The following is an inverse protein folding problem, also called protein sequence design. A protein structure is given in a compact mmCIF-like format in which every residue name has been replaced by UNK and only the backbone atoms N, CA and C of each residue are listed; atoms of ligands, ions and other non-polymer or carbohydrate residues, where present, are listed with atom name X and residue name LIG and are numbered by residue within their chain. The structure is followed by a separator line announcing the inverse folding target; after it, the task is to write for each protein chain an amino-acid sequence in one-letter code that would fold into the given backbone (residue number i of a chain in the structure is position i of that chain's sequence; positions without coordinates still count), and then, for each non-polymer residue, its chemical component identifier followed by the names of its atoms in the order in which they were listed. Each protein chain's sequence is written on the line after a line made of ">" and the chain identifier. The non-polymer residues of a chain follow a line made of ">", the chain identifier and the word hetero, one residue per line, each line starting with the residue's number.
data_IF_922994481520
#
_entry.id   IF_922994481520
#
_cell.length_a   1.000
_cell.length_b   1.000
_cell.length_c   1.000
_cell.angle_alpha   90.00
_cell.angle_beta   90.00
_cell.angle_gamma   90.00
#
_symmetry.space_group_name_H-M   'P 1'
#
loop_
_entity.id
_entity.type
_entity.pdbx_description
1 polymer ?
#
# COMPACT_ATOMS: atom_id res chain seq x y z
N UNK A 1 -25.17 5.33 27.47
CA UNK A 1 -24.80 5.69 28.27
C UNK A 1 -25.10 7.29 28.17
N UNK A 2 -25.61 8.02 29.02
CA UNK A 2 -25.87 9.70 28.57
C UNK A 2 -24.27 10.17 29.40
N UNK A 3 -23.43 10.29 28.61
CA UNK A 3 -22.26 10.77 28.15
C UNK A 3 -21.52 10.55 27.25
N UNK A 4 -21.12 10.59 26.25
CA UNK A 4 -20.49 10.59 25.01
C UNK A 4 -19.21 11.22 25.20
N UNK A 5 -18.86 11.18 26.50
CA UNK A 5 -17.27 11.36 26.74
C UNK A 5 -16.75 10.33 27.07
N UNK A 6 -16.95 9.11 27.48
CA UNK A 6 -16.33 7.75 27.86
C UNK A 6 -17.15 6.92 26.70
N UNK A 7 -16.68 6.48 25.50
CA UNK A 7 -17.36 5.68 24.57
C UNK A 7 -16.46 4.71 24.89
N UNK A 8 -16.46 3.50 26.19
CA UNK A 8 -16.23 2.60 26.72
C UNK A 8 -14.84 2.49 26.90
N UNK A 9 -13.88 3.35 26.77
CA UNK A 9 -12.63 2.96 26.37
C UNK A 9 -11.91 3.01 28.03
N UNK A 10 -10.68 2.05 28.32
CA UNK A 10 -10.26 0.92 29.23
C UNK A 10 -9.03 2.40 29.68
N UNK A 11 -8.53 2.98 28.64
CA UNK A 11 -7.63 3.78 28.91
C UNK A 11 -7.73 4.74 27.82
N UNK A 12 -7.83 6.38 28.79
CA UNK A 12 -8.31 7.47 28.20
C UNK A 12 -7.06 9.05 28.18
N UNK A 13 -6.37 8.97 27.15
CA UNK A 13 -5.22 9.97 27.10
C UNK A 13 -5.88 11.15 26.42
N UNK A 14 -5.60 12.52 27.19
CA UNK A 14 -6.16 13.86 26.98
C UNK A 14 -4.71 14.66 27.14
N UNK A 15 -4.25 15.35 25.94
CA UNK A 15 -3.85 16.65 26.26
C UNK A 15 -2.75 16.14 26.99
N UNK A 16 -1.73 15.34 26.99
CA UNK A 16 -0.96 14.71 27.99
C UNK A 16 -0.06 13.78 27.19
N UNK A 17 1.95 13.72 27.40
CA UNK A 17 2.13 12.69 27.06
C UNK A 17 3.05 11.66 27.81
N UNK A 18 1.90 10.55 28.77
CA UNK A 18 2.26 9.37 29.55
C UNK A 18 3.56 9.06 29.05
N UNK A 19 3.99 7.90 29.94
CA UNK A 19 4.70 6.78 29.48
C UNK A 19 3.90 5.52 29.85
N UNK A 20 3.23 4.46 28.75
CA UNK A 20 2.78 3.16 29.31
C UNK A 20 3.68 1.99 28.81
N UNK A 21 3.36 1.43 30.18
CA UNK A 21 4.42 -0.15 29.48
C UNK A 21 3.80 -0.97 30.49
N UNK A 22 3.83 -2.06 29.67
CA UNK A 22 3.76 -3.49 30.42
C UNK A 22 2.01 -3.83 30.83
N UNK A 23 1.13 -3.28 30.22
CA UNK A 23 -0.21 -3.35 30.69
C UNK A 23 -1.18 -4.07 29.48
N UNK A 24 -1.80 -4.78 30.07
CA UNK A 24 -3.07 -6.27 29.49
C UNK A 24 -4.47 -4.94 29.74
N UNK A 25 -4.44 -4.74 28.12
CA UNK A 25 -6.28 -3.85 28.58
C UNK A 25 -6.93 -4.96 27.81
N UNK A 26 -8.32 -5.49 28.35
CA UNK A 26 -8.83 -6.58 27.68
C UNK A 26 -10.15 -6.60 28.01
N UNK A 27 -11.09 -7.31 26.69
CA UNK A 27 -12.64 -6.86 27.09
C UNK A 27 -13.75 -6.07 27.44
N UNK A 28 -12.95 -4.80 26.82
CA UNK A 28 -13.56 -3.57 26.47
C UNK A 28 -14.31 -3.12 25.55
N UNK A 29 -15.20 -2.38 25.25
CA UNK A 29 -15.59 -1.50 24.19
C UNK A 29 -14.45 -1.20 23.15
N UNK A 30 -14.09 -0.40 23.92
CA UNK A 30 -12.84 0.30 23.34
C UNK A 30 -11.46 0.14 24.18
N UNK A 31 -10.79 -0.01 23.85
CA UNK A 31 -9.26 -0.47 24.68
C UNK A 31 -8.60 1.01 25.24
N UNK A 32 -7.72 2.27 24.12
CA UNK A 32 -6.64 3.12 24.39
C UNK A 32 -7.31 4.02 23.54
N UNK A 33 -7.95 5.56 23.98
CA UNK A 33 -8.15 6.33 23.33
C UNK A 33 -7.03 7.49 23.48
N UNK A 34 -6.78 7.86 22.33
CA UNK A 34 -5.50 9.26 22.69
C UNK A 34 -5.94 10.18 21.84
N UNK A 35 -5.99 11.58 22.43
CA UNK A 35 -6.90 12.86 21.54
C UNK A 35 -5.36 13.89 22.37
N UNK A 36 -5.21 14.13 20.88
CA UNK A 36 -3.81 15.61 21.42
C UNK A 36 -2.93 15.33 21.97
N UNK A 37 -2.17 14.03 21.65
CA UNK A 37 -1.23 12.88 22.99
C UNK A 37 -0.13 12.45 21.84
N UNK A 38 0.50 12.51 23.10
CA UNK A 38 2.10 11.86 21.93
C UNK A 38 2.75 10.78 22.71
N UNK A 39 1.91 10.12 23.70
CA UNK A 39 2.77 9.06 24.67
C UNK A 39 3.75 8.23 24.23
N UNK A 40 4.59 7.87 24.98
CA UNK A 40 5.25 6.77 24.40
C UNK A 40 4.52 5.03 25.00
N UNK A 41 4.41 4.30 24.31
CA UNK A 41 3.59 3.27 24.65
C UNK A 41 4.44 1.86 24.20
N UNK A 42 4.88 1.21 25.26
CA UNK A 42 5.53 0.19 25.51
C UNK A 42 4.93 -1.51 25.60
N UNK A 43 5.05 -2.31 25.02
CA UNK A 43 4.58 -4.02 25.78
C UNK A 43 3.23 -3.44 26.13
N UNK A 44 2.36 -3.23 25.22
CA UNK A 44 0.85 -3.40 25.90
C UNK A 44 0.49 -4.36 24.99
N UNK A 45 -0.42 -5.76 25.56
CA UNK A 45 -1.30 -6.17 24.93
C UNK A 45 -2.76 -5.74 25.14
N UNK A 46 -3.50 -5.41 23.70
CA UNK A 46 -4.55 -5.00 23.70
C UNK A 46 -5.32 -5.65 23.19
N UNK A 47 -6.54 -6.70 23.38
CA UNK A 47 -6.94 -8.32 22.93
C UNK A 47 -9.01 -8.40 23.15
N UNK A 48 -9.36 -8.56 22.56
CA UNK A 48 -10.50 -9.40 22.88
C UNK A 48 -11.64 -7.94 23.07
N UNK A 49 -11.66 -6.79 22.80
CA UNK A 49 -12.22 -6.04 22.72
C UNK A 49 -12.70 -4.90 21.04
N UNK A 50 -13.89 -4.72 21.24
CA UNK A 50 -14.13 -3.51 20.00
C UNK A 50 -13.96 -2.80 19.32
N UNK A 51 -12.60 -2.47 19.42
CA UNK A 51 -11.38 -1.41 19.18
C UNK A 51 -10.30 -1.48 19.83
N UNK A 52 -8.90 -1.48 19.45
CA UNK A 52 -7.32 -1.27 20.27
C UNK A 52 -6.96 -0.23 20.57
N UNK A 53 -6.81 0.71 19.83
CA UNK A 53 -6.54 1.86 19.86
C UNK A 53 -6.70 2.82 18.78
N UNK A 54 -7.56 4.08 19.62
CA UNK A 54 -8.04 5.02 18.56
C UNK A 54 -7.58 6.32 18.73
N UNK A 55 -6.90 6.99 17.72
CA UNK A 55 -6.14 8.76 17.65
C UNK A 55 -6.52 9.46 17.07
N UNK A 56 -6.78 10.57 17.62
CA UNK A 56 -7.41 12.01 17.38
C UNK A 56 -6.70 12.88 17.45
N UNK A 57 -7.09 14.11 16.75
CA UNK A 57 -6.25 15.70 16.95
C UNK A 57 -5.27 15.23 17.26
N UNK A 58 -4.34 15.12 16.20
CA UNK A 58 -2.96 15.74 15.99
C UNK A 58 -2.21 14.65 17.12
N UNK A 59 -2.29 13.22 17.22
CA UNK A 59 -1.78 12.54 18.08
C UNK A 59 -0.18 11.77 17.25
N UNK A 60 0.74 11.92 17.79
CA UNK A 60 2.37 11.35 17.37
C UNK A 60 3.01 10.37 18.32
N UNK A 61 1.70 8.96 18.74
CA UNK A 61 2.64 8.63 20.02
C UNK A 61 3.54 7.76 18.91
N UNK A 62 4.45 6.94 20.24
CA UNK A 62 5.56 6.25 19.29
C UNK A 62 5.15 4.58 20.04
N UNK A 63 4.71 3.61 19.70
CA UNK A 63 4.41 2.43 19.81
C UNK A 63 5.20 1.43 19.89
N UNK A 64 5.57 0.45 20.80
CA UNK A 64 6.79 -0.18 20.41
C UNK A 64 6.32 -1.54 21.32
N UNK A 65 7.04 -3.12 20.26
CA UNK A 65 6.66 -3.72 21.18
C UNK A 65 4.97 -4.46 21.76
N UNK A 66 4.44 -4.16 21.24
CA UNK A 66 3.14 -4.24 21.62
C UNK A 66 1.91 -4.92 20.62
N UNK A 67 1.05 -5.54 20.80
CA UNK A 67 0.21 -6.83 20.28
C UNK A 67 -1.42 -6.42 20.36
N UNK A 68 -1.94 -6.33 18.96
CA UNK A 68 -2.97 -5.67 18.84
C UNK A 68 -4.04 -6.81 18.40
N UNK A 69 -4.34 -7.63 18.99
CA UNK A 69 -4.99 -8.99 18.46
C UNK A 69 -6.50 -9.56 19.00
N UNK A 70 -7.09 -10.24 18.02
CA UNK A 70 -8.52 -10.83 18.70
C UNK A 70 -9.36 -9.65 18.91
N UNK A 71 -9.08 -8.59 18.26
CA UNK A 71 -10.11 -7.33 18.49
C UNK A 71 -11.32 -7.65 17.33
N UNK A 72 -12.45 -6.89 17.87
CA UNK A 72 -13.86 -6.99 16.98
C UNK A 72 -13.50 -5.60 16.53
N UNK A 73 -14.14 -5.30 15.08
CA UNK A 73 -14.20 -4.19 14.58
C UNK A 73 -12.88 -3.19 13.87
N UNK A 74 -12.54 -2.17 13.87
CA UNK A 74 -11.64 -1.44 13.26
C UNK A 74 -10.45 -1.33 14.73
N UNK A 75 -9.50 -2.11 14.56
CA UNK A 75 -8.33 -2.64 15.57
C UNK A 75 -7.32 -1.84 15.90
N UNK A 76 -6.93 -0.81 15.02
CA UNK A 76 -6.20 0.33 15.51
C UNK A 76 -6.80 1.56 14.45
N UNK A 77 -7.15 2.60 15.10
CA UNK A 77 -7.81 3.95 13.64
C UNK A 77 -7.10 5.61 13.85
N UNK A 78 -6.63 5.78 12.95
CA UNK A 78 -5.70 6.99 12.77
C UNK A 78 -6.19 7.56 12.10
N UNK A 79 -6.74 8.92 13.12
CA UNK A 79 -7.91 9.93 12.62
C UNK A 79 -6.89 11.79 13.00
N UNK A 80 -7.26 12.66 11.89
CA UNK A 80 -7.34 13.99 12.62
C UNK A 80 -5.73 14.66 12.66
N UNK A 81 -4.85 14.25 11.43
CA UNK A 81 -3.51 14.58 11.36
C UNK A 81 -2.97 14.46 12.59
N UNK A 82 -3.47 12.63 12.90
CA UNK A 82 -2.51 11.81 13.84
C UNK A 82 -1.27 10.99 12.94
N UNK A 83 0.00 11.23 13.34
CA UNK A 83 1.04 10.58 12.54
C UNK A 83 1.89 9.64 13.55
N UNK A 84 1.04 8.26 13.85
CA UNK A 84 2.34 7.51 14.89
C UNK A 84 3.50 6.36 14.41
N UNK A 85 4.26 6.42 15.35
CA UNK A 85 5.32 5.15 14.69
C UNK A 85 4.70 3.73 15.46
N UNK A 86 4.69 2.98 14.89
CA UNK A 86 4.78 1.52 15.26
C UNK A 86 6.15 0.66 15.38
N UNK A 87 6.70 0.37 16.52
CA UNK A 87 7.70 -0.67 16.08
C UNK A 87 7.26 -1.44 16.39
N UNK A 88 8.15 -2.70 15.73
CA UNK A 88 8.24 -4.11 16.31
C UNK A 88 6.56 -4.45 17.03
N UNK A 89 5.60 -4.50 16.56
CA UNK A 89 4.41 -4.35 16.43
C UNK A 89 3.39 -5.65 15.76
N UNK A 90 2.62 -6.00 16.65
CA UNK A 90 1.74 -7.13 15.97
C UNK A 90 0.46 -6.91 16.09
N UNK A 91 -0.11 -7.00 14.88
CA UNK A 91 -1.85 -6.89 14.15
C UNK A 91 -2.37 -8.42 13.71
N UNK A 92 -2.82 -8.96 14.75
CA UNK A 92 -3.63 -10.27 14.40
C UNK A 92 -4.61 -10.83 14.83
N UNK A 93 -5.35 -11.77 14.02
CA UNK A 93 -6.62 -12.64 14.70
C UNK A 93 -7.59 -11.62 14.54
N UNK A 94 -7.49 -10.16 13.97
CA UNK A 94 -8.76 -9.06 14.30
C UNK A 94 -9.86 -9.44 13.17
N UNK A 95 -10.93 -9.23 13.47
CA UNK A 95 -11.97 -9.11 12.44
C UNK A 95 -13.02 -8.17 12.90
N UNK A 96 -13.62 -7.47 11.66
CA UNK A 96 -14.03 -6.52 11.12
C UNK A 96 -14.78 -6.89 10.07
N UNK A 97 -16.25 -8.10 10.26
CA UNK A 97 -17.19 -8.36 9.26
C UNK A 97 -18.30 -7.53 9.72
N UNK A 98 -18.66 -6.19 10.23
CA UNK A 98 -19.84 -5.63 10.26
C UNK A 98 -19.94 -4.36 9.96
N UNK A 99 -18.42 -3.92 9.62
CA UNK A 99 -18.27 -2.28 8.97
C UNK A 99 -17.69 -2.85 7.67
N UNK A 100 -17.67 -2.28 6.43
CA UNK A 100 -17.14 -1.99 4.89
C UNK A 100 -15.83 -1.33 4.95
N UNK A 101 -15.51 -0.22 6.16
CA UNK A 101 -14.56 0.50 6.08
C UNK A 101 -13.12 0.25 6.23
N UNK A 102 -12.95 -0.64 6.22
CA UNK A 102 -11.80 -1.43 5.74
C UNK A 102 -10.71 -1.84 7.66
N UNK A 103 -9.23 -2.23 7.22
CA UNK A 103 -8.83 -1.99 8.38
C UNK A 103 -8.93 -2.87 9.77
N UNK A 104 -9.13 -3.91 9.40
CA UNK A 104 -9.30 -5.12 10.57
C UNK A 104 -8.02 -4.93 11.19
N UNK A 105 -6.54 -5.20 10.76
CA UNK A 105 -5.78 -4.66 11.16
C UNK A 105 -5.40 -3.03 12.08
N UNK A 106 -4.80 -2.40 10.88
CA UNK A 106 -5.08 -0.58 10.98
C UNK A 106 -5.64 -0.12 10.29
N UNK A 107 -6.11 1.04 10.38
CA UNK A 107 -6.43 2.16 9.47
C UNK A 107 -6.14 3.13 9.61
N UNK A 108 -6.34 3.80 8.87
CA UNK A 108 -5.73 5.27 8.20
C UNK A 108 -6.88 6.58 7.45
N UNK A 109 -7.10 7.39 8.01
CA UNK A 109 -8.13 8.36 7.59
C UNK A 109 -8.28 9.62 7.63
N UNK A 110 -8.40 10.90 6.97
CA UNK A 110 -8.74 12.33 7.05
C UNK A 110 -7.25 12.80 7.75
N UNK A 111 -6.18 12.96 7.01
CA UNK A 111 -5.05 13.27 7.01
C UNK A 111 -4.11 12.82 8.05
N UNK A 112 -4.10 11.43 8.06
CA UNK A 112 -3.28 10.29 8.95
C UNK A 112 -2.40 9.72 8.29
N UNK A 113 -0.69 10.34 8.73
CA UNK A 113 0.16 9.56 8.21
C UNK A 113 0.20 8.49 9.52
N UNK A 114 0.88 7.37 9.05
CA UNK A 114 2.02 6.25 9.90
C UNK A 114 3.08 5.88 9.35
N UNK A 115 4.42 5.17 10.49
CA UNK A 115 5.51 4.77 10.25
C UNK A 115 5.01 3.31 10.86
N UNK A 116 5.13 2.07 10.17
CA UNK A 116 5.62 0.86 10.74
C UNK A 116 6.71 0.54 10.46
N UNK A 117 7.54 -0.04 11.62
CA UNK A 117 8.77 -0.55 11.62
C UNK A 117 8.88 -2.11 11.95
N UNK A 118 9.23 -2.99 11.64
CA UNK A 118 9.37 -4.48 12.17
C UNK A 118 7.85 -4.89 12.36
N UNK A 119 7.07 -4.67 11.52
CA UNK A 119 5.54 -5.13 12.35
C UNK A 119 4.94 -5.92 11.59
N UNK A 120 4.04 -6.87 12.03
CA UNK A 120 3.07 -7.98 11.80
C UNK A 120 2.07 -7.21 11.56
N UNK A 121 1.53 -8.13 10.29
CA UNK A 121 -0.38 -8.28 10.31
C UNK A 121 -0.63 -9.22 9.56
N UNK A 122 -1.25 -9.90 10.61
CA UNK A 122 -2.04 -11.44 10.36
C UNK A 122 -2.84 -12.29 10.52
N UNK A 123 -3.71 -13.08 9.92
CA UNK A 123 -4.74 -13.34 10.28
C UNK A 123 -6.08 -12.14 10.40
N UNK A 124 -5.61 -11.28 9.09
CA UNK A 124 -6.91 -10.41 10.28
C UNK A 124 -8.27 -10.65 8.99
N UNK A 125 -9.14 -10.60 9.53
CA UNK A 125 -10.47 -10.73 8.51
C UNK A 125 -11.48 -9.27 8.55
N UNK A 126 -12.03 -9.06 7.29
CA UNK A 126 -12.55 -7.72 6.90
C UNK A 126 -13.68 -8.09 5.48
N UNK A 127 -14.48 -7.31 6.33
CA UNK A 127 -15.65 -7.48 5.10
C UNK A 127 -15.64 -6.32 3.94
N UNK A 128 -14.64 -5.39 3.82
CA UNK A 128 -14.37 -5.08 2.77
C UNK A 128 -13.08 -4.62 2.58
N UNK A 129 -12.23 -3.91 2.21
CA UNK A 129 -11.08 -3.09 2.36
C UNK A 129 -9.99 -3.38 3.13
N UNK A 130 -8.84 -3.84 2.72
CA UNK A 130 -8.14 -3.63 3.53
C UNK A 130 -7.80 -4.50 4.70
N UNK A 131 -7.46 -5.92 4.37
CA UNK A 131 -7.50 -6.43 6.24
C UNK A 131 -6.80 -6.21 6.66
N UNK A 132 -5.67 -6.45 6.58
CA UNK A 132 -4.43 -5.78 7.67
C UNK A 132 -4.66 -4.42 7.40
N UNK A 133 -4.31 -4.05 6.18
CA UNK A 133 -4.13 -2.23 6.25
C UNK A 133 -5.39 -1.25 5.33
N UNK A 134 -5.54 -0.50 5.73
CA UNK A 134 -6.84 0.38 4.70
C UNK A 134 -6.08 1.72 5.24
N UNK A 135 -6.13 2.74 4.28
CA UNK A 135 -6.09 3.98 4.60
C UNK A 135 -7.16 4.74 3.37
N UNK A 136 -8.00 5.41 3.92
CA UNK A 136 -9.14 5.57 3.31
C UNK A 136 -9.43 7.40 2.96
N UNK A 137 -9.25 8.02 1.95
CA UNK A 137 -9.96 9.33 2.00
C UNK A 137 -8.57 10.36 2.38
N UNK A 138 -7.36 10.01 2.18
CA UNK A 138 -6.29 10.98 2.73
C UNK A 138 -5.93 12.08 2.05
N UNK A 139 -5.34 13.39 2.50
CA UNK A 139 -5.43 14.10 1.72
C UNK A 139 -3.91 14.66 2.09
N UNK A 140 -3.39 14.39 3.28
CA UNK A 140 -2.13 14.92 4.15
C UNK A 140 -1.71 13.56 4.84
N UNK A 141 -0.14 13.86 5.24
CA UNK A 141 0.38 12.62 6.24
C UNK A 141 1.06 11.47 4.85
N UNK A 142 1.90 10.39 5.41
CA UNK A 142 2.51 9.50 4.89
C UNK A 142 2.61 8.39 5.38
N UNK A 143 2.06 7.07 4.54
CA UNK A 143 2.48 5.74 5.01
C UNK A 143 3.45 4.76 4.70
N UNK A 144 4.43 4.58 5.68
CA UNK A 144 4.97 3.84 5.32
C UNK A 144 5.32 2.54 6.17
N UNK A 145 5.94 1.27 5.20
CA UNK A 145 6.18 -0.01 5.71
C UNK A 145 7.24 -0.38 5.53
N UNK A 146 8.46 -0.43 6.71
CA UNK A 146 9.51 -0.76 6.54
C UNK A 146 9.90 -1.69 7.44
N UNK A 147 10.35 -3.12 6.81
CA UNK A 147 10.37 -4.43 7.31
C UNK A 147 9.63 -5.07 7.61
N UNK A 148 8.49 -5.36 7.15
CA UNK A 148 7.01 -6.08 7.50
C UNK A 148 6.76 -6.80 7.49
N UNK A 149 5.97 -7.72 7.52
CA UNK A 149 5.25 -8.83 7.16
C UNK A 149 3.54 -9.15 7.45
N UNK A 150 3.18 -8.91 6.07
CA UNK A 150 1.86 -8.73 5.84
C UNK A 150 1.16 -10.25 5.48
N UNK A 151 0.52 -11.26 5.85
CA UNK A 151 -0.02 -12.47 5.52
C UNK A 151 -0.91 -13.38 5.92
N UNK A 152 -1.56 -14.10 5.35
CA UNK A 152 -2.72 -14.79 5.75
C UNK A 152 -3.72 -13.94 6.62
N UNK A 153 -4.16 -12.47 5.35
CA UNK A 153 -4.76 -11.79 5.96
C UNK A 153 -6.45 -12.20 4.98
N UNK A 154 -7.09 -11.70 5.29
CA UNK A 154 -8.57 -12.37 4.58
C UNK A 154 -9.46 -11.13 4.18
N UNK A 155 -9.83 -11.00 3.16
CA UNK A 155 -11.25 -9.85 2.65
C UNK A 155 -12.67 -10.28 1.95
N UNK A 156 -13.72 -9.81 3.04
CA UNK A 156 -14.59 -11.02 2.52
C UNK A 156 -15.56 -10.00 2.10
N UNK A 157 -16.11 -10.15 0.51
CA UNK A 157 -17.16 -9.64 -0.54
C UNK A 157 -16.74 -8.25 -0.86
N UNK A 158 -15.62 -8.20 -1.05
CA UNK A 158 -14.98 -6.83 -1.25
C UNK A 158 -16.15 -6.15 -2.73
N UNK A 159 -16.31 -5.36 -2.73
CA UNK A 159 -17.02 -4.46 -3.81
C UNK A 159 -16.39 -3.38 -4.45
N UNK A 160 -16.32 -3.59 -6.06
CA UNK A 160 -15.47 -2.43 -6.48
C UNK A 160 -13.76 -2.39 -6.41
N UNK A 161 -13.45 -3.58 -6.78
CA UNK A 161 -12.36 -3.17 -6.37
C UNK A 161 -10.83 -3.03 -5.59
N UNK A 162 -11.82 -3.69 -4.25
CA UNK A 162 -11.43 -3.13 -3.18
C UNK A 162 -10.82 -4.11 -2.21
N UNK A 163 -10.69 -5.22 -2.92
CA UNK A 163 -9.84 -6.14 -2.67
C UNK A 163 -8.57 -6.14 -2.45
N UNK A 164 -8.21 -6.50 -1.15
CA UNK A 164 -6.59 -6.87 -0.52
C UNK A 164 -6.26 -6.87 0.60
N UNK A 165 -5.11 -7.43 0.92
CA UNK A 165 -4.32 -7.01 2.67
C UNK A 165 -3.77 -5.92 2.73
N UNK A 166 -3.80 -4.79 1.48
CA UNK A 166 -3.82 -3.37 1.69
C UNK A 166 -4.49 -2.86 0.99
N UNK A 167 -5.25 -2.37 1.34
CA UNK A 167 -6.27 -0.85 0.41
C UNK A 167 -6.06 0.31 0.28
N UNK A 168 -5.57 0.82 -0.49
CA UNK A 168 -4.81 2.32 -1.19
C UNK A 168 -5.86 3.08 -1.13
N UNK A 169 -6.52 3.97 -0.86
CA UNK A 169 -7.47 4.90 -1.16
C UNK A 169 -6.61 6.26 -0.72
N UNK A 170 -6.00 7.40 -1.34
CA UNK A 170 -5.03 8.15 -1.04
C UNK A 170 -4.61 9.04 -2.32
N UNK A 171 -4.78 10.62 -1.90
CA UNK A 171 -3.72 11.49 -2.43
C UNK A 171 -2.53 11.60 -2.19
N UNK A 172 -2.39 10.81 -1.26
CA UNK A 172 -0.60 10.64 -0.43
C UNK A 172 0.21 10.21 -0.79
N UNK A 173 1.68 10.20 -0.33
CA UNK A 173 3.05 9.06 -0.48
C UNK A 173 2.79 7.97 0.25
N UNK A 174 2.75 6.76 -0.55
CA UNK A 174 3.06 5.41 0.46
C UNK A 174 4.25 5.09 -0.13
N UNK A 175 5.00 4.60 0.56
CA UNK A 175 6.11 3.76 0.90
C UNK A 175 5.88 2.53 1.58
N UNK A 176 6.27 1.32 0.38
CA UNK A 176 6.67 -0.08 1.10
C UNK A 176 7.89 -0.44 0.71
N UNK A 177 8.62 -1.04 2.02
CA UNK A 177 9.59 -1.26 1.52
C UNK A 177 10.47 -2.78 2.53
N UNK A 178 11.48 -3.50 1.79
CA UNK A 178 11.59 -4.81 2.36
C UNK A 178 10.69 -5.51 3.25
N UNK A 179 9.24 -5.35 2.41
CA UNK A 179 8.40 -5.78 3.27
C UNK A 179 7.81 -7.41 2.03
N UNK A 180 7.01 -8.14 3.29
CA UNK A 180 6.74 -9.54 2.70
C UNK A 180 5.50 -9.35 2.99
N UNK A 181 4.62 -9.31 1.27
CA UNK A 181 3.09 -9.56 1.43
C UNK A 181 2.62 -11.02 0.56
N UNK A 182 2.08 -11.93 1.33
CA UNK A 182 2.02 -13.29 1.16
C UNK A 182 0.99 -13.90 1.78
N UNK A 183 0.10 -14.80 0.93
CA UNK A 183 -0.42 -15.91 0.82
C UNK A 183 -2.02 -15.02 1.61
N UNK A 184 -2.07 -13.84 1.24
CA UNK A 184 -3.84 -13.04 1.96
C UNK A 184 -4.58 -13.46 0.66
N UNK A 185 -6.03 -13.39 0.99
CA UNK A 185 -6.86 -13.94 0.60
C UNK A 185 -7.83 -12.71 0.45
N UNK A 186 -8.80 -12.92 -1.16
CA UNK A 186 -9.89 -11.89 -1.09
C UNK A 186 -10.98 -12.71 -1.53
N UNK A 187 -12.13 -13.06 -1.16
CA UNK A 187 -13.10 -13.96 -1.31
C UNK A 187 -14.66 -13.36 -1.60
N UNK A 188 -14.38 -13.39 -3.13
CA UNK A 188 -15.77 -12.61 -3.69
C UNK A 188 -17.12 -13.33 -3.73
N UNK A 189 -18.15 -13.26 -3.87
CA UNK A 189 -19.40 -13.65 -4.65
C UNK A 189 -19.42 -12.52 -5.96
N UNK A 190 -18.66 -11.38 -6.53
CA UNK A 190 -18.89 -10.93 -7.47
C UNK A 190 -17.75 -11.51 -8.36
N UNK A 191 -18.28 -11.79 -10.05
CA UNK A 191 -17.25 -12.01 -10.96
C UNK A 191 -16.69 -10.57 -11.61
N UNK A 192 -16.37 -9.56 -10.70
CA UNK A 192 -15.85 -8.74 -11.36
C UNK A 192 -14.37 -8.91 -10.86
N UNK A 193 -13.81 -9.39 -11.84
CA UNK A 193 -11.82 -9.35 -12.16
C UNK A 193 -11.02 -8.76 -11.79
N UNK A 194 -12.01 -7.45 -11.01
CA UNK A 194 -10.89 -6.05 -10.52
C UNK A 194 -10.26 -6.32 -9.56
N UNK A 195 -10.08 -7.61 -8.54
CA UNK A 195 -10.28 -7.40 -7.25
C UNK A 195 -8.44 -8.01 -6.62
N UNK A 196 -8.14 -7.17 -6.29
CA UNK A 196 -6.43 -7.75 -5.30
C UNK A 196 -7.13 -8.38 -4.11
N UNK A 197 -5.51 -9.32 -4.03
CA UNK A 197 -5.44 -9.47 -2.71
C UNK A 197 -4.52 -10.16 -1.65
N UNK A 198 -3.14 -9.06 -2.64
CA UNK A 198 -2.20 -8.25 -2.10
C UNK A 198 -2.57 -6.90 -1.97
N UNK A 199 -1.92 -6.35 -2.66
CA UNK A 199 -2.22 -5.26 -2.96
C UNK A 199 -3.28 -4.41 -3.60
N UNK A 200 -4.32 -3.83 -3.50
CA UNK A 200 -5.42 -2.71 -4.20
C UNK A 200 -4.84 -1.59 -3.87
N UNK A 201 -5.28 -0.71 -5.05
CA UNK A 201 -4.45 0.42 -5.01
C UNK A 201 -5.60 1.15 -6.20
N UNK A 202 -6.40 1.97 -5.29
CA UNK A 202 -7.58 2.99 -6.03
C UNK A 202 -7.33 4.40 -5.52
N UNK A 203 -7.25 5.63 -6.63
CA UNK A 203 -7.02 6.85 -6.97
C UNK A 203 -8.50 7.03 -7.20
N UNK A 204 -8.73 8.43 -6.46
CA UNK A 204 -9.94 9.41 -6.77
C UNK A 204 -9.23 11.21 -7.29
N UNK A 205 -9.87 11.05 -8.08
CA UNK A 205 -9.67 12.62 -8.78
C UNK A 205 -10.59 13.31 -7.49
N UNK A 206 -10.05 14.17 -7.03
CA UNK A 206 -10.93 14.57 -5.84
C UNK A 206 -10.73 16.46 -6.48
N UNK A 207 -12.36 16.72 -7.10
CA UNK A 207 -12.41 18.21 -7.39
C UNK A 207 -11.76 19.29 -6.57
N UNK A 208 -10.84 19.85 -6.98
CA UNK A 208 -10.43 20.89 -6.03
C UNK A 208 -9.05 21.68 -6.83
N UNK A 209 -8.90 22.69 -6.41
CA UNK A 209 -7.56 23.57 -7.38
C UNK A 209 -5.86 22.82 -7.12
N UNK A 210 -6.43 21.90 -6.13
CA UNK A 210 -4.68 21.13 -5.43
C UNK A 210 -5.01 19.17 -6.11
N UNK A 211 -4.97 19.26 -7.18
CA UNK A 211 -4.85 17.76 -7.35
C UNK A 211 -4.01 17.13 -6.99
N UNK A 212 -3.56 16.42 -6.17
CA UNK A 212 -2.05 16.22 -4.95
C UNK A 212 -2.68 13.69 -5.57
N UNK A 213 -1.85 13.39 -6.31
CA UNK A 213 -1.84 12.10 -7.11
C UNK A 213 -0.54 11.58 -6.32
N UNK A 214 -1.41 10.17 -5.62
CA UNK A 214 -0.80 9.45 -4.81
C UNK A 214 0.92 9.19 -5.42
N UNK A 215 1.68 8.93 -4.36
CA UNK A 215 3.25 8.60 -4.93
C UNK A 215 3.02 7.31 -4.24
N UNK A 216 3.45 6.57 -4.64
CA UNK A 216 3.78 4.70 -4.85
C UNK A 216 5.11 4.46 -4.66
N UNK A 217 5.88 3.88 -3.63
CA UNK A 217 6.83 3.49 -4.03
C UNK A 217 6.79 1.79 -3.50
N UNK A 218 7.37 0.80 -4.33
CA UNK A 218 7.60 -0.49 -3.64
C UNK A 218 8.94 -0.47 -4.00
N UNK A 219 9.75 -1.28 -3.05
CA UNK A 219 11.31 -1.27 -2.77
C UNK A 219 12.07 -2.60 -2.00
N UNK A 220 12.17 -3.51 -2.90
CA UNK A 220 13.04 -4.55 -2.10
C UNK A 220 11.91 -5.38 -1.24
N UNK A 221 10.80 -5.55 -2.29
CA UNK A 221 9.36 -6.06 -1.94
C UNK A 221 9.85 -8.14 -1.77
N UNK A 222 9.10 -8.70 -1.11
CA UNK A 222 8.55 -9.76 -1.53
C UNK A 222 6.90 -10.51 -1.65
N UNK A 223 6.37 -10.62 -2.84
CA UNK A 223 4.89 -10.54 -2.84
C UNK A 223 5.09 -11.73 -4.08
N UNK A 224 4.05 -12.75 -3.20
CA UNK A 224 3.80 -13.86 -3.27
C UNK A 224 2.06 -14.71 -2.94
N UNK A 225 1.96 -15.79 -3.41
CA UNK A 225 0.81 -16.59 -3.09
C UNK A 225 -0.57 -16.02 -2.38
N UNK A 226 -1.10 -14.48 -3.20
CA UNK A 226 -2.01 -14.00 -2.79
C UNK A 226 -3.00 -14.24 -3.76
N UNK A 227 -4.14 -14.39 -3.73
CA UNK A 227 -5.51 -14.80 -4.42
C UNK A 227 -6.66 -14.36 -4.26
N UNK A 228 -7.50 -14.04 -5.25
CA UNK A 228 -8.98 -13.93 -5.33
C UNK A 228 -9.43 -15.74 -5.03
N UNK A 229 -10.58 -15.51 -4.78
CA UNK A 229 -11.40 -16.77 -4.43
C UNK A 229 -12.78 -16.24 -4.74
N UNK A 230 -13.58 -16.63 -5.96
CA UNK A 230 -14.63 -16.53 -6.05
C UNK A 230 -15.93 -17.49 -5.87
N UNK A 231 -17.11 -17.16 -5.92
CA UNK A 231 -18.13 -18.01 -5.08
C UNK A 231 -17.97 -19.49 -6.08
N UNK A 232 -18.09 -19.44 -7.40
CA UNK A 232 -18.02 -20.33 -7.89
C UNK A 232 -16.89 -21.38 -7.98
N UNK A 233 -15.64 -21.28 -7.20
CA UNK A 233 -14.64 -21.79 -6.39
C UNK A 233 -13.58 -21.61 -7.43
N UNK A 234 -13.45 -20.97 -8.34
CA UNK A 234 -12.39 -20.42 -9.26
C UNK A 234 -11.43 -19.44 -8.67
N UNK A 235 -9.87 -19.64 -8.83
CA UNK A 235 -8.81 -18.89 -8.07
C UNK A 235 -8.18 -17.57 -8.89
N UNK A 236 -7.99 -16.54 -8.77
CA UNK A 236 -6.80 -16.04 -9.88
C UNK A 236 -5.65 -15.29 -8.26
N UNK A 237 -4.49 -15.36 -9.22
CA UNK A 237 -3.76 -14.77 -8.34
C UNK A 237 -3.28 -13.60 -8.38
N UNK A 238 -3.76 -12.39 -8.29
CA UNK A 238 -4.07 -11.06 -7.93
C UNK A 238 -3.57 -10.35 -6.90
N UNK A 239 -1.73 -10.38 -7.48
CA UNK A 239 -0.84 -9.60 -6.57
C UNK A 239 -1.23 -7.94 -6.46
N UNK A 240 -1.59 -7.22 -7.16
CA UNK A 240 -1.41 -5.92 -7.33
C UNK A 240 -2.57 -5.96 -8.18
N UNK A 241 -3.91 -4.53 -7.51
CA UNK A 241 -4.44 -4.27 -8.77
C UNK A 241 -4.28 -2.53 -8.47
N UNK A 242 -4.95 -2.20 -9.93
CA UNK A 242 -4.84 -0.72 -9.84
C UNK A 242 -6.62 -0.76 -10.57
N UNK A 243 -7.28 0.03 -9.12
CA UNK A 243 -8.84 0.06 -9.12
C UNK A 243 -9.29 1.26 -9.53
N UNK A 244 -10.69 1.37 -10.63
CA UNK A 244 -11.52 2.14 -10.60
C UNK A 244 -12.56 2.76 -9.53
N UNK A 245 -12.85 3.42 -8.97
CA UNK A 245 -14.30 3.36 -8.10
C UNK A 245 -15.33 4.05 -8.32
N UNK A 246 -16.63 2.59 -9.09
CA UNK A 246 -17.77 3.08 -9.62
C UNK A 246 -18.77 3.96 -9.13
N UNK A 247 -18.18 3.94 -7.82
CA UNK A 247 -19.21 4.63 -6.57
C UNK A 247 -19.23 6.13 -6.79
N UNK A 248 -20.49 6.73 -8.06
CA UNK A 248 -21.44 7.30 -7.47
C UNK A 248 -21.72 8.52 -8.94
N UNK A 249 -23.24 7.27 -9.23
CA UNK A 249 -23.96 7.91 -10.66
C UNK A 249 -24.38 9.75 -10.48
N UNK A 250 -23.59 10.20 -11.51
CA UNK A 250 -24.00 11.66 -12.03
C UNK A 250 -23.17 11.99 -12.97
N UNK A 251 -21.62 11.83 -13.57
CA UNK A 251 -21.02 12.29 -13.94
C UNK A 251 -20.53 11.26 -14.97
N UNK A 252 -21.21 11.21 -16.22
CA UNK A 252 -20.38 10.53 -17.23
C UNK A 252 -19.22 11.09 -18.21
N UNK A 253 -18.22 11.42 -16.99
CA UNK A 253 -16.55 11.42 -18.16
C UNK A 253 -15.93 10.31 -17.24
N UNK A 254 -16.04 8.95 -17.33
CA UNK A 254 -15.18 7.79 -17.26
C UNK A 254 -14.50 7.03 -18.22
N UNK A 255 -14.02 7.68 -19.52
CA UNK A 255 -12.68 6.71 -20.13
C UNK A 255 -11.61 7.31 -19.67
N UNK A 256 -10.69 6.91 -18.90
CA UNK A 256 -9.32 7.47 -18.79
C UNK A 256 -8.91 6.93 -17.13
N UNK A 257 -7.58 6.59 -17.69
CA UNK A 257 -6.35 6.21 -16.86
C UNK A 257 -6.92 7.11 -15.09
N UNK A 258 -6.78 6.48 -14.21
CA UNK A 258 -6.53 6.99 -13.21
C UNK A 258 -5.76 8.21 -13.06
N UNK A 259 -6.12 9.70 -13.60
CA UNK A 259 -5.76 10.55 -14.03
C UNK A 259 -5.55 11.51 -13.37
N UNK A 260 -4.36 10.91 -12.02
CA UNK A 260 -5.01 10.49 -10.88
C UNK A 260 -3.45 10.00 -10.22
N UNK A 261 -2.48 9.29 -10.81
CA UNK A 261 -1.39 8.48 -10.03
C UNK A 261 -0.57 9.48 -10.27
N UNK A 262 0.35 10.43 -9.64
CA UNK A 262 1.62 10.87 -10.44
C UNK A 262 2.59 10.23 -10.76
N UNK A 263 3.30 9.12 -9.95
CA UNK A 263 4.33 7.65 -10.07
C UNK A 263 4.11 6.89 -9.49
N UNK A 264 4.65 5.79 -9.70
CA UNK A 264 4.40 5.00 -8.88
C UNK A 264 6.01 3.96 -9.69
N UNK A 265 7.20 3.65 -8.41
CA UNK A 265 7.85 3.43 -8.43
C UNK A 265 8.61 1.92 -8.21
N UNK A 266 8.90 0.88 -8.77
CA UNK A 266 9.41 -0.14 -8.69
C UNK A 266 10.82 -0.24 -8.18
N UNK A 267 11.20 -0.90 -7.56
CA UNK A 267 12.75 -1.17 -7.00
C UNK A 267 13.09 -2.31 -6.51
N UNK A 268 14.25 -3.73 -7.28
CA UNK A 268 13.98 -4.40 -6.50
C UNK A 268 13.20 -5.91 -5.58
N UNK A 269 12.13 -5.53 -6.36
CA UNK A 269 10.98 -6.14 -6.09
C UNK A 269 10.70 -7.90 -6.48
N UNK A 270 10.77 -9.00 -5.84
CA UNK A 270 10.29 -10.29 -6.34
C UNK A 270 8.89 -10.64 -6.09
N UNK A 271 7.82 -10.20 -7.08
CA UNK A 271 6.62 -10.41 -7.60
C UNK A 271 6.03 -11.61 -8.50
N UNK A 272 5.70 -12.58 -7.60
CA UNK A 272 5.16 -13.81 -8.08
C UNK A 272 3.96 -13.77 -9.55
N UNK A 273 4.86 -13.89 -10.82
CA UNK A 273 4.23 -13.93 -11.96
C UNK A 273 4.17 -12.68 -12.33
N UNK A 274 5.07 -11.67 -12.12
CA UNK A 274 5.59 -10.69 -12.51
C UNK A 274 4.49 -9.77 -12.59
N UNK A 275 4.01 -8.89 -13.88
CA UNK A 275 3.70 -8.05 -14.58
C UNK A 275 2.21 -8.76 -15.21
N UNK A 276 1.78 -10.11 -14.85
CA UNK A 276 0.98 -10.74 -16.02
C UNK A 276 -0.44 -10.71 -14.65
N UNK A 277 0.25 -11.17 -12.89
CA UNK A 277 -0.43 -10.86 -12.12
C UNK A 277 -0.90 -9.18 -11.63
N UNK A 278 -1.06 -8.52 -12.21
CA UNK A 278 -1.18 -6.78 -12.30
C UNK A 278 -2.70 -7.14 -13.40
N UNK A 279 -3.72 -6.46 -12.59
CA UNK A 279 -4.80 -6.46 -12.44
C UNK A 279 -5.05 -5.13 -13.11
N UNK A 280 -5.10 -4.46 -14.67
CA UNK A 280 -5.39 -3.16 -14.24
C UNK A 280 -7.09 -3.26 -14.37
N UNK A 281 -7.46 -2.47 -13.80
CA UNK A 281 -9.19 -2.23 -13.98
C UNK A 281 -9.75 -1.44 -15.41
N UNK A 282 -10.85 -0.85 -14.93
CA UNK A 282 -11.47 -0.07 -16.42
C UNK A 282 -10.20 0.79 -16.69
N UNK A 283 -8.94 0.99 -16.55
CA UNK A 283 -7.91 1.57 -17.56
C UNK A 283 -8.10 1.82 -19.07
N UNK A 284 -9.17 2.62 -18.97
CA UNK A 284 -8.64 3.04 -21.01
C UNK A 284 -7.87 3.37 -21.40
N UNK A 285 -6.12 2.09 -22.55
CA UNK A 285 -5.94 2.82 -23.78
C UNK A 285 -4.59 3.71 -23.32
N UNK A 286 -4.16 4.18 -22.33
CA UNK A 286 -3.05 4.61 -22.07
C UNK A 286 -2.03 4.47 -21.64
N UNK A 287 -1.10 4.20 -22.29
CA UNK A 287 0.15 3.44 -21.65
C UNK A 287 0.69 3.62 -20.37
N UNK A 288 0.72 2.68 -19.02
CA UNK A 288 0.74 2.89 -18.23
C UNK A 288 2.57 3.37 -17.88
N UNK A 289 3.02 3.02 -19.07
CA UNK A 289 4.51 3.58 -18.87
C UNK A 289 5.18 5.14 -18.95
N UNK A 290 4.27 5.86 -18.62
CA UNK A 290 3.91 7.52 -18.51
C UNK A 290 4.09 7.73 -16.71
N UNK A 291 3.90 6.29 -15.90
CA UNK A 291 3.66 6.70 -14.51
C UNK A 291 4.44 5.67 -13.74
N UNK A 292 4.89 4.91 -14.50
CA UNK A 292 5.46 3.69 -13.90
C UNK A 292 6.92 3.49 -13.90
N UNK A 293 7.74 3.88 -13.17
CA UNK A 293 9.23 3.65 -13.17
C UNK A 293 10.10 2.13 -13.05
N UNK A 294 9.62 0.36 -13.49
CA UNK A 294 10.47 0.07 -13.12
C UNK A 294 12.57 -0.03 -13.22
N UNK A 295 12.84 0.16 -12.07
CA UNK A 295 14.17 0.55 -11.61
C UNK A 295 14.94 -1.10 -11.32
N UNK A 296 15.98 -0.82 -11.18
CA UNK A 296 17.01 -2.53 -11.50
C UNK A 296 16.12 -3.48 -10.35
N UNK A 297 16.70 -4.97 -10.97
CA UNK A 297 15.95 -6.25 -10.02
C UNK A 297 14.62 -5.74 -9.61
N UNK A 298 13.59 -5.78 -10.72
CA UNK A 298 12.47 -5.82 -10.32
C UNK A 298 11.29 -7.03 -10.75
N UNK A 299 12.15 -7.98 -11.64
CA UNK A 299 11.01 -8.91 -12.30
C UNK A 299 11.81 -10.48 -11.83
N UNK A 300 11.25 -11.42 -12.15
CA UNK A 300 10.56 -12.74 -11.42
C UNK A 300 12.12 -13.83 -11.69
N UNK A 301 12.70 -14.49 -10.48
CA UNK A 301 13.85 -15.32 -10.20
C UNK A 301 13.79 -16.33 -10.88
N UNK A 302 12.91 -17.19 -12.00
CA UNK A 302 13.44 -17.53 -12.85
C UNK A 302 13.25 -17.30 -14.20
N UNK A 303 14.34 -17.04 -14.50
CA UNK A 303 15.32 -16.66 -16.03
C UNK A 303 15.38 -17.77 -16.28
N UNK A 304 14.69 -18.80 -17.46
CA UNK A 304 15.18 -19.15 -18.43
C UNK A 304 16.50 -19.17 -19.21
N UNK A 305 17.66 -19.43 -19.17
CA UNK A 305 18.85 -18.89 -19.88
C UNK A 305 18.88 -19.96 -21.02
N UNK A 306 19.58 -19.63 -22.03
CA UNK A 306 20.31 -20.54 -23.00
C UNK A 306 21.59 -21.14 -22.47
N UNK A 307 22.36 -21.94 -22.74
CA UNK A 307 23.66 -22.53 -22.59
C UNK A 307 24.70 -21.21 -22.39
N UNK A 308 24.43 -20.18 -23.06
CA UNK A 308 24.98 -18.73 -23.23
C UNK A 308 25.28 -17.71 -22.22
N UNK A 309 24.02 -17.83 -21.20
CA UNK A 309 23.80 -17.13 -20.26
C UNK A 309 22.74 -15.67 -21.04
N UNK A 310 22.25 -16.17 -22.27
CA UNK A 310 21.30 -15.09 -23.00
C UNK A 310 19.94 -15.87 -22.47
N UNK A 311 19.16 -14.54 -22.36
CA UNK A 311 17.37 -15.14 -21.93
C UNK A 311 17.06 -15.90 -22.99
N UNK A 312 16.59 -17.05 -22.78
CA UNK A 312 15.75 -17.51 -23.58
C UNK A 312 14.72 -17.15 -24.06
N UNK A 313 14.39 -17.60 -25.61
CA UNK A 313 12.97 -16.84 -26.17
C UNK A 313 11.97 -16.98 -25.36
N UNK A 314 11.82 -17.97 -25.19
CA UNK A 314 10.83 -18.80 -23.51
C UNK A 314 10.99 -18.06 -22.50
N UNK A 315 11.79 -16.99 -22.18
CA UNK A 315 12.07 -16.90 -20.92
C UNK A 315 10.96 -15.73 -20.74
N UNK A 316 10.61 -16.05 -19.29
CA UNK A 316 9.21 -15.68 -18.83
C UNK A 316 9.39 -14.19 -18.52
N UNK A 317 10.88 -13.72 -18.56
CA UNK A 317 11.09 -11.83 -19.01
C UNK A 317 11.18 -11.74 -20.39
N UNK A 318 10.68 -12.32 -21.01
CA UNK A 318 10.49 -12.04 -22.71
C UNK A 318 9.11 -12.87 -22.61
N UNK A 319 8.16 -11.54 -22.27
CA UNK A 319 6.60 -11.78 -22.80
C UNK A 319 6.47 -12.09 -24.50
N UNK A 320 5.84 -13.63 -24.64
CA UNK A 320 5.88 -13.75 -26.33
C UNK A 320 4.58 -12.60 -27.06
N UNK A 321 5.41 -11.88 -27.75
CA UNK A 321 4.45 -10.98 -28.21
C UNK A 321 5.14 -9.44 -27.69
N UNK A 322 5.76 -9.16 -26.85
CA UNK A 322 6.44 -7.44 -26.71
C UNK A 322 7.72 -7.77 -27.19
N UNK A 323 7.64 -6.46 -27.91
CA UNK A 323 8.98 -6.27 -28.75
C UNK A 323 9.66 -5.54 -28.31
N UNK A 324 10.80 -6.31 -27.28
CA UNK A 324 11.18 -4.80 -26.69
C UNK A 324 11.99 -3.87 -27.45
N UNK A 325 11.64 -2.59 -28.22
CA UNK A 325 11.86 -1.84 -29.08
C UNK A 325 12.82 -1.26 -28.65
N UNK A 326 13.00 -0.82 -27.37
CA UNK A 326 14.16 0.30 -27.19
C UNK A 326 14.14 -0.02 -25.48
N UNK A 327 15.72 -0.19 -25.27
CA UNK A 327 16.47 0.22 -23.98
C UNK A 327 17.00 1.45 -24.02
N UNK A 328 16.76 2.31 -23.95
CA UNK A 328 17.51 3.16 -23.92
C UNK A 328 18.38 3.19 -22.54
N UNK A 329 19.66 3.28 -22.59
CA UNK A 329 20.68 3.86 -21.13
C UNK A 329 19.93 5.01 -20.83
N UNK A 330 20.10 5.44 -19.70
CA UNK A 330 19.27 6.49 -18.96
C UNK A 330 20.34 7.62 -18.97
N UNK A 331 20.34 8.10 -20.06
CA UNK A 331 21.33 9.02 -20.39
C UNK A 331 21.35 10.98 -19.49
N UNK A 332 20.62 10.16 -18.33
CA UNK A 332 20.53 11.90 -17.47
C UNK A 332 20.00 11.71 -16.69
N UNK A 333 20.61 10.97 -15.33
CA UNK A 333 20.14 10.75 -13.66
C UNK A 333 19.75 12.05 -13.00
N UNK A 334 20.20 13.35 -13.48
CA UNK A 334 20.01 14.76 -12.96
C UNK A 334 19.86 15.50 -13.82
N UNK A 335 18.26 15.44 -13.71
CA UNK A 335 17.73 16.40 -14.22
C UNK A 335 17.61 17.25 -12.52
N UNK A 336 17.66 18.30 -12.58
CA UNK A 336 17.92 19.19 -11.24
C UNK A 336 16.70 19.44 -10.26
N UNK A 337 15.75 19.03 -10.47
CA UNK A 337 14.31 18.80 -9.97
C UNK A 337 14.29 17.58 -9.41
N UNK A 338 14.65 16.05 -9.31
CA UNK A 338 14.79 14.95 -8.47
C UNK A 338 16.27 14.75 -8.01
N UNK A 339 17.36 15.42 -8.26
CA UNK A 339 18.05 15.55 -7.59
C UNK A 339 17.80 16.50 -5.93
N UNK A 340 17.01 17.75 -5.95
CA UNK A 340 16.77 18.40 -5.28
C UNK A 340 14.61 17.14 -4.81
N UNK A 341 13.91 16.75 -5.17
CA UNK A 341 13.00 16.31 -4.80
C UNK A 341 13.73 14.83 -3.53
N UNK A 342 14.60 14.25 -4.62
CA UNK A 342 15.43 13.15 -3.65
C UNK A 342 16.06 13.03 -2.65
N UNK A 343 17.12 14.76 -2.69
CA UNK A 343 18.09 14.80 -1.16
C UNK A 343 17.45 15.86 -0.58
N UNK A 344 16.14 16.25 -0.96
CA UNK A 344 14.98 17.32 -0.51
C UNK A 344 14.05 16.87 0.38
N UNK A 345 13.30 15.64 -0.46
CA UNK A 345 12.31 14.85 0.61
C UNK A 345 12.88 14.75 2.16
N UNK A 346 14.11 14.12 2.11
CA UNK A 346 14.59 14.06 3.71
C UNK A 346 14.33 15.36 4.73
N UNK A 347 14.22 16.64 4.34
CA UNK A 347 13.65 17.45 4.93
C UNK A 347 11.61 17.90 5.93
N UNK A 348 11.18 16.57 5.15
CA UNK A 348 9.88 16.90 5.32
C UNK A 348 9.09 16.30 6.92
N UNK A 349 10.02 15.43 7.37
CA UNK A 349 10.19 14.28 8.77
C UNK A 349 11.12 14.71 9.53
N UNK A 350 12.04 15.60 9.63
CA UNK A 350 13.12 15.64 10.75
C UNK A 350 14.13 14.32 11.19
N UNK A 351 14.07 13.41 10.52
CA UNK A 351 14.69 12.57 11.00
C UNK A 351 15.54 11.88 9.79
N UNK A 352 17.18 12.32 10.03
CA UNK A 352 17.61 12.27 9.23
C UNK A 352 18.34 10.73 8.86
N UNK A 353 19.13 10.75 7.89
CA UNK A 353 19.34 9.36 7.43
C UNK A 353 20.41 9.10 7.32
N UNK A 354 20.68 7.23 8.00
CA UNK A 354 21.70 6.44 8.41
C UNK A 354 22.80 6.26 7.59
N UNK A 355 23.69 6.41 7.47
CA UNK A 355 25.35 6.44 6.94
C UNK A 355 25.29 5.29 6.49
N UNK A 356 24.46 3.71 6.56
CA UNK A 356 24.30 2.94 5.48
C UNK A 356 23.69 3.20 4.31
N UNK A 357 23.01 3.96 4.27
CA UNK A 357 22.18 4.50 3.18
C UNK A 357 22.58 4.78 1.87
N UNK A 358 23.92 5.54 1.93
CA UNK A 358 24.64 5.85 0.56
C UNK A 358 24.56 4.30 -0.62
N UNK A 359 23.92 4.52 -1.35
CA UNK A 359 24.00 3.55 -2.31
C UNK A 359 24.98 4.08 -2.89
N UNK A 360 26.08 3.04 -3.80
CA UNK A 360 27.39 3.15 -4.40
C UNK A 360 26.73 3.77 -5.65
N UNK A 361 27.86 4.65 -6.40
CA UNK A 361 27.70 5.81 -7.17
C UNK A 361 27.36 5.09 -8.71
N UNK A 362 27.58 4.02 -8.58
CA UNK A 362 27.60 2.60 -10.06
C UNK A 362 27.01 1.49 -10.38
N UNK A 363 25.68 2.71 -10.24
CA UNK A 363 24.27 1.78 -10.58
C UNK A 363 23.98 2.43 -11.76
N UNK A 364 24.04 1.60 -13.11
CA UNK A 364 23.35 1.80 -14.16
C UNK A 364 21.77 1.95 -14.15
N UNK A 365 20.75 3.16 -14.48
CA UNK A 365 19.08 2.73 -14.66
C UNK A 365 18.50 2.40 -16.35
N UNK A 366 17.97 1.47 -15.60
CA UNK A 366 17.12 0.69 -17.72
C UNK A 366 15.61 1.29 -17.07
N UNK A 367 14.96 1.80 -17.73
CA UNK A 367 13.62 2.22 -17.93
C UNK A 367 13.04 0.83 -18.95
N UNK A 368 12.18 0.42 -18.79
CA UNK A 368 11.09 -0.33 -19.98
C UNK A 368 9.83 0.14 -20.32
N UNK A 369 10.55 1.12 -21.00
CA UNK A 369 8.96 1.45 -21.96
C UNK A 369 8.19 0.61 -23.08
N UNK A 370 6.90 0.28 -22.61
CA UNK A 370 5.88 -0.38 -23.02
C UNK A 370 5.27 0.68 -24.76
N UNK A 371 5.00 0.12 -25.42
CA UNK A 371 4.75 0.75 -26.50
C UNK A 371 4.01 -0.09 -27.63
N UNK A 372 3.03 -0.38 -28.16
CA UNK A 372 2.14 -1.36 -28.89
C UNK A 372 2.95 -0.62 -30.59
N UNK A 373 3.81 -1.80 -31.33
CA UNK A 373 4.24 -1.40 -32.39
C UNK A 373 3.07 -0.70 -33.57
N UNK A 374 2.03 -0.74 -33.61
CA UNK A 374 0.87 -0.76 -34.46
C UNK A 374 1.16 1.22 -34.10
N UNK A 375 1.61 2.21 -33.49
CA UNK A 375 1.63 3.44 -33.25
C UNK A 375 2.50 4.37 -33.97
N UNK A 376 3.27 3.54 -34.01
CA UNK A 376 4.63 3.59 -35.68
C UNK A 376 4.40 4.09 -36.92
N UNK A 377 3.36 4.74 -37.35
CA UNK A 377 2.83 5.40 -38.25
C UNK A 377 3.44 6.94 -39.15
N UNK A 378 4.20 7.06 -38.25
CA UNK A 378 5.22 7.89 -38.50
C UNK A 378 6.57 8.01 -39.35
N UNK A 379 6.88 8.33 -40.15
CA UNK A 379 8.30 8.42 -40.88
C UNK A 379 9.31 8.94 -40.03
N UNK A 380 10.30 7.78 -39.59
CA UNK A 380 11.45 7.85 -38.33
C UNK A 380 12.20 9.67 -39.31
N UNK A 381 12.41 10.55 -38.32
CA UNK A 381 13.23 11.80 -38.83
C UNK A 381 14.69 11.16 -39.19
N UNK A 382 15.03 11.26 -40.55
CA UNK A 382 16.52 11.07 -40.51
C UNK A 382 17.54 12.46 -39.69
N UNK A 383 18.28 11.75 -39.15
CA UNK A 383 19.47 12.00 -38.18
C UNK A 383 20.66 12.02 -38.60
N UNK A 384 21.10 12.59 -39.17
CA UNK A 384 22.41 13.16 -39.69
C UNK A 384 23.29 13.50 -38.56
#
# INVERSE_FOLDING_TARGET
>A
DPDLELAGYAINIYNSDPSLSNLMVDHNYANIRLYTSSPTINNIHSIYSGSALTMQEYSFPVISNSKFNHNTGINVEIKSHSDPIFNNCEFSYNSNMDYSYGGAGVRSSFAGGVTFNNCKFQYNQQLANGSAYSIGRDYEGSVQFNNCLITNNEVHNAYNGRGGAISIYTNTAVFIRNTTIADNFTYSDNSDHELGAGISIESRLFSGPNLTYPKIALINNIIYGNQVVFSDGSTENNQIVFSTSLIETDYEEWDGLPRGMSTLVFSHNNIQGGMDNFQWGSMDYYSPSEFIYWLDGNLDVEPAFNDDYTLSVNSPLIDQGSDILYMEPWEDPWDDDWYNYYHGWDTWGGVGVPEYMNFPSDWDQYVIAYTEPSDYNGSAPDMG
#
